data_IF_025759754045
#
_entry.id   IF_025759754045
#
_cell.length_a   1.000
_cell.length_b   1.000
_cell.length_c   1.000
_cell.angle_alpha   90.00
_cell.angle_beta   90.00
_cell.angle_gamma   90.00
#
_symmetry.space_group_name_H-M   'P 1'
#
loop_
_entity.id
_entity.type
_entity.pdbx_description
1 polymer ?
#
# COMPACT_ATOMS: atom_id res chain seq x y z
N UNK A 1 -33.50 -65.06 5.52
CA UNK A 1 -33.08 -63.32 4.93
C UNK A 1 -33.32 -62.49 5.94
N UNK A 2 -31.86 -62.12 6.80
CA UNK A 2 -32.01 -60.47 7.82
C UNK A 2 -31.00 -59.70 7.17
N UNK A 3 -31.89 -58.58 6.43
CA UNK A 3 -31.27 -57.57 5.55
C UNK A 3 -31.31 -56.52 6.06
N UNK A 4 -32.71 -56.27 6.67
CA UNK A 4 -32.89 -55.08 7.29
C UNK A 4 -32.26 -54.14 7.96
N UNK A 5 -31.69 -54.63 9.18
CA UNK A 5 -30.92 -53.98 10.10
C UNK A 5 -29.56 -53.30 9.23
N UNK A 6 -28.94 -54.37 8.79
CA UNK A 6 -27.57 -53.87 8.05
C UNK A 6 -28.01 -52.37 7.05
N UNK A 7 -29.23 -52.81 6.37
CA UNK A 7 -29.43 -51.55 5.15
C UNK A 7 -29.62 -50.49 6.21
N UNK A 8 -30.20 -50.61 7.37
CA UNK A 8 -30.45 -48.93 7.92
C UNK A 8 -29.32 -48.58 8.87
N UNK A 9 -28.07 -49.90 9.26
CA UNK A 9 -26.79 -49.09 9.61
C UNK A 9 -26.67 -48.30 8.38
N UNK A 10 -26.39 -48.87 7.74
CA UNK A 10 -25.54 -48.23 6.33
C UNK A 10 -25.94 -46.66 5.72
N UNK A 11 -27.54 -46.99 6.07
CA UNK A 11 -28.23 -45.59 5.99
C UNK A 11 -27.87 -44.25 6.57
N UNK A 12 -27.93 -44.83 8.12
CA UNK A 12 -27.80 -43.71 8.84
C UNK A 12 -26.26 -43.39 9.09
N UNK A 13 -25.19 -44.32 8.77
CA UNK A 13 -23.68 -44.69 8.66
C UNK A 13 -23.54 -43.06 7.50
N UNK A 14 -24.09 -43.26 6.44
CA UNK A 14 -24.19 -42.34 5.59
C UNK A 14 -24.67 -41.12 5.39
N UNK A 15 -25.85 -41.20 6.29
CA UNK A 15 -26.38 -39.63 6.89
C UNK A 15 -25.50 -38.74 7.97
N UNK A 16 -24.54 -39.39 8.63
CA UNK A 16 -24.02 -39.13 9.00
C UNK A 16 -22.53 -38.74 8.92
N UNK A 17 -22.05 -39.43 8.22
CA UNK A 17 -21.23 -38.70 7.24
C UNK A 17 -21.18 -37.94 6.30
N UNK A 18 -22.75 -37.72 5.62
CA UNK A 18 -22.39 -36.58 5.02
C UNK A 18 -23.10 -35.06 5.94
N UNK A 19 -23.91 -35.46 6.77
CA UNK A 19 -23.75 -33.99 7.64
C UNK A 19 -22.94 -33.82 8.68
N UNK A 20 -21.15 -34.54 8.62
CA UNK A 20 -20.03 -34.48 8.90
C UNK A 20 -19.89 -33.51 8.31
N UNK A 21 -19.56 -34.00 6.69
CA UNK A 21 -19.20 -32.64 5.82
C UNK A 21 -19.59 -31.69 5.25
N UNK A 22 -20.96 -31.94 5.41
CA UNK A 22 -21.75 -30.86 5.21
C UNK A 22 -21.61 -29.48 6.56
N UNK A 23 -21.89 -30.08 7.36
CA UNK A 23 -21.09 -29.30 8.38
C UNK A 23 -20.09 -28.75 8.74
N UNK A 24 -18.53 -29.26 8.65
CA UNK A 24 -17.30 -28.69 8.23
C UNK A 24 -17.64 -27.96 6.96
N UNK A 25 -18.26 -28.23 5.97
CA UNK A 25 -18.58 -27.34 4.80
C UNK A 25 -19.20 -25.92 5.04
N UNK A 26 -19.97 -25.81 5.72
CA UNK A 26 -21.29 -24.42 6.34
C UNK A 26 -20.19 -23.80 7.52
N UNK A 27 -19.40 -24.74 8.72
CA UNK A 27 -19.30 -24.17 10.01
C UNK A 27 -17.47 -24.48 9.48
N UNK A 28 -16.96 -24.83 8.72
CA UNK A 28 -15.38 -24.78 8.48
C UNK A 28 -15.07 -23.13 8.77
N UNK A 29 -13.43 -23.63 9.17
CA UNK A 29 -12.47 -21.63 8.90
C UNK A 29 -12.74 -21.53 8.05
N UNK A 30 -13.01 -20.10 7.33
CA UNK A 30 -13.04 -19.46 6.75
C UNK A 30 -11.63 -19.41 5.82
N UNK A 31 -11.78 -19.21 4.34
CA UNK A 31 -10.37 -18.58 3.77
C UNK A 31 -9.80 -20.40 3.20
N UNK A 32 -8.95 -19.43 2.33
CA UNK A 32 -7.91 -20.32 1.39
C UNK A 32 -6.50 -21.01 2.26
N UNK A 33 -6.51 -22.08 2.59
CA UNK A 33 -5.11 -21.94 3.01
C UNK A 33 -4.32 -22.40 1.99
N UNK A 34 -2.92 -21.20 2.19
CA UNK A 34 -2.23 -20.73 1.35
C UNK A 34 -0.68 -20.64 2.02
N UNK A 35 0.32 -20.93 1.15
CA UNK A 35 1.76 -21.05 2.22
C UNK A 35 2.81 -19.80 1.78
N UNK A 36 3.72 -19.16 2.64
CA UNK A 36 4.43 -19.12 2.72
C UNK A 36 5.29 -18.79 1.65
N UNK A 37 5.62 -18.17 0.30
CA UNK A 37 6.68 -18.79 -0.85
C UNK A 37 7.89 -17.85 -0.06
N UNK A 38 7.32 -16.58 -0.26
CA UNK A 38 8.64 -15.50 -0.45
C UNK A 38 8.08 -14.29 0.91
N UNK A 39 9.44 -13.39 1.50
CA UNK A 39 9.75 -12.90 2.21
C UNK A 39 10.91 -11.80 1.66
N UNK A 40 9.93 -10.35 1.06
CA UNK A 40 10.85 -9.55 0.68
C UNK A 40 10.67 -7.89 1.53
N UNK A 41 12.08 -7.20 1.71
CA UNK A 41 11.27 -5.90 2.06
C UNK A 41 12.26 -5.02 0.81
N UNK A 42 11.51 -3.68 0.72
CA UNK A 42 12.07 -2.47 -0.14
C UNK A 42 11.60 -1.17 1.00
N UNK A 43 12.97 -0.71 1.01
CA UNK A 43 13.29 0.59 1.55
C UNK A 43 13.31 1.81 0.60
N UNK A 44 12.51 2.94 0.54
CA UNK A 44 12.03 3.95 -0.52
C UNK A 44 12.41 5.24 0.31
N UNK A 45 12.98 6.04 -0.45
CA UNK A 45 13.05 7.32 -0.29
C UNK A 45 12.88 8.41 -1.43
N UNK A 46 11.64 8.66 -1.43
CA UNK A 46 11.57 9.89 -2.04
C UNK A 46 12.35 11.31 -2.77
N UNK A 47 12.83 11.43 -3.70
CA UNK A 47 14.13 12.33 -4.03
C UNK A 47 13.39 13.66 -4.22
N UNK A 48 13.50 14.72 -3.84
CA UNK A 48 12.59 15.77 -3.87
C UNK A 48 13.57 16.87 -4.88
N UNK A 49 12.99 17.32 -5.91
CA UNK A 49 13.68 18.89 -6.10
C UNK A 49 13.08 20.29 -6.27
N UNK A 50 13.51 21.03 -5.96
CA UNK A 50 13.73 22.58 -5.70
C UNK A 50 13.18 22.85 -7.00
N UNK A 51 12.36 23.54 -7.57
CA UNK A 51 11.57 23.60 -9.17
C UNK A 51 11.30 25.07 -8.69
N UNK A 52 10.80 26.14 -9.73
CA UNK A 52 10.18 27.24 -9.97
C UNK A 52 8.65 26.68 -10.46
N UNK A 53 7.82 27.45 -9.62
CA UNK A 53 6.04 26.92 -10.06
C UNK A 53 5.59 28.67 -10.13
N UNK A 54 5.40 28.55 -11.19
CA UNK A 54 3.98 29.77 -11.30
C UNK A 54 2.49 29.44 -10.46
N UNK A 55 2.36 30.73 -9.77
CA UNK A 55 1.20 30.72 -9.14
C UNK A 55 0.82 31.95 -9.41
N UNK A 56 -0.63 31.64 -9.01
CA UNK A 56 -1.48 33.06 -9.52
C UNK A 56 -2.62 33.03 -8.25
N UNK A 57 -3.01 34.46 -7.42
CA UNK A 57 -3.49 34.60 -6.21
C UNK A 57 -3.74 36.20 -6.17
N UNK A 58 -4.94 36.24 -5.49
CA UNK A 58 -5.21 38.10 -5.42
C UNK A 58 -3.57 38.37 -4.78
N UNK A 59 -3.02 39.42 -4.83
CA UNK A 59 -1.77 40.21 -4.17
C UNK A 59 -2.20 40.58 -2.75
N UNK A 60 -3.11 40.53 -2.28
CA UNK A 60 -3.15 40.38 -0.61
C UNK A 60 -2.53 38.92 -0.09
N UNK A 61 -3.25 37.83 -0.77
CA UNK A 61 -2.55 36.29 -0.22
C UNK A 61 -1.49 35.89 -0.99
N UNK A 62 -0.61 36.63 -1.18
CA UNK A 62 0.63 36.04 -2.01
C UNK A 62 1.13 35.22 -0.86
N UNK A 63 1.76 34.21 -1.20
CA UNK A 63 2.73 32.88 -0.38
C UNK A 63 4.19 34.16 -0.42
N UNK A 64 4.55 33.48 0.95
CA UNK A 64 5.95 33.81 1.76
C UNK A 64 7.50 32.82 0.51
N UNK A 65 8.19 34.19 -0.27
CA UNK A 65 8.52 33.66 -1.17
C UNK A 65 8.54 33.45 -2.71
N UNK A 66 7.31 34.09 -2.87
CA UNK A 66 6.93 34.69 -4.09
C UNK A 66 8.34 35.74 -4.65
N UNK A 67 8.17 35.80 -6.23
CA UNK A 67 8.78 36.63 -6.78
C UNK A 67 8.77 36.39 -7.93
N UNK A 68 8.81 37.52 -9.31
CA UNK A 68 8.45 38.06 -10.64
C UNK A 68 7.12 38.57 -10.35
N UNK A 69 6.82 39.27 -10.02
CA UNK A 69 5.31 39.26 -9.75
C UNK A 69 4.91 40.14 -10.53
N UNK A 70 3.93 39.86 -11.60
CA UNK A 70 2.96 40.70 -12.27
C UNK A 70 1.81 40.94 -11.71
N UNK A 71 1.44 42.24 -11.52
CA UNK A 71 -0.11 42.76 -11.35
C UNK A 71 -1.29 43.16 -12.28
N UNK A 72 -2.63 42.85 -12.39
CA UNK A 72 -3.49 42.97 -12.94
C UNK A 72 -4.79 43.69 -12.53
N UNK A 73 -5.68 44.30 -12.73
CA UNK A 73 -6.58 44.44 -12.04
C UNK A 73 -7.69 43.59 -12.74
N UNK A 74 -8.49 42.90 -11.85
CA UNK A 74 -9.35 41.96 -12.17
C UNK A 74 -10.73 42.08 -11.60
N UNK A 75 -11.84 41.94 -12.43
CA UNK A 75 -13.08 42.15 -11.29
C UNK A 75 -13.54 40.39 -10.99
N UNK A 76 -13.79 40.01 -9.72
CA UNK A 76 -13.62 39.01 -8.71
C UNK A 76 -15.13 37.65 -9.44
N UNK A 77 -14.55 36.78 -10.32
CA UNK A 77 -15.33 35.80 -11.01
C UNK A 77 -16.41 35.43 -9.96
N UNK A 78 -16.04 34.39 -9.06
CA UNK A 78 -16.61 33.77 -7.82
C UNK A 78 -17.55 34.96 -7.32
N UNK A 79 -17.57 35.93 -7.75
CA UNK A 79 -18.33 37.44 -6.90
C UNK A 79 -18.25 37.25 -5.26
N UNK A 80 -17.00 36.60 -4.76
CA UNK A 80 -16.94 37.10 -3.28
C UNK A 80 -16.45 38.56 -3.20
N UNK A 81 -15.72 39.19 -3.84
CA UNK A 81 -15.47 40.59 -3.48
C UNK A 81 -16.49 41.84 -4.54
N UNK A 82 -16.32 42.27 -3.46
CA UNK A 82 -17.55 43.55 -4.13
C UNK A 82 -16.86 44.27 -4.99
N UNK A 83 -15.70 44.69 -5.18
CA UNK A 83 -14.96 45.52 -6.00
C UNK A 83 -13.93 44.79 -6.75
N UNK A 84 -13.25 45.36 -7.91
CA UNK A 84 -12.13 44.93 -8.40
C UNK A 84 -11.07 45.04 -7.71
N UNK A 85 -10.26 43.78 -7.78
CA UNK A 85 -9.44 44.14 -7.16
C UNK A 85 -7.98 43.20 -7.31
N UNK A 86 -6.55 43.53 -7.18
CA UNK A 86 -5.53 43.35 -8.02
C UNK A 86 -4.93 42.02 -7.81
N UNK A 87 -5.08 41.63 -8.62
CA UNK A 87 -4.66 39.92 -9.11
C UNK A 87 -3.06 39.45 -9.64
N UNK A 88 -2.68 38.96 -8.82
CA UNK A 88 -0.97 38.54 -8.83
C UNK A 88 -1.02 37.33 -9.79
N UNK A 89 0.32 37.42 -10.61
CA UNK A 89 0.85 36.17 -11.42
C UNK A 89 2.43 36.20 -10.64
N UNK A 90 2.88 35.04 -10.23
CA UNK A 90 3.78 34.93 -9.26
C UNK A 90 4.87 33.63 -9.72
N UNK A 91 5.78 33.97 -9.28
CA UNK A 91 6.74 32.63 -9.15
C UNK A 91 7.03 32.06 -7.82
N UNK A 92 7.23 31.01 -7.30
CA UNK A 92 7.90 30.20 -6.23
C UNK A 92 8.69 29.18 -6.34
N UNK A 93 9.54 28.80 -5.59
CA UNK A 93 10.55 28.07 -5.27
C UNK A 93 9.57 26.91 -4.54
N UNK A 94 9.68 25.76 -5.50
CA UNK A 94 8.75 24.83 -4.16
C UNK A 94 9.61 23.12 -4.55
N UNK A 95 9.52 22.43 -3.70
CA UNK A 95 10.03 21.30 -3.60
C UNK A 95 8.98 20.55 -3.60
N UNK A 96 9.51 19.62 -4.85
CA UNK A 96 8.22 18.64 -5.88
C UNK A 96 9.07 17.32 -6.15
N UNK A 97 8.76 16.01 -5.74
CA UNK A 97 8.89 15.34 -6.29
C UNK A 97 9.50 14.83 -7.49
N UNK A 98 10.22 14.12 -7.66
CA UNK A 98 11.50 14.01 -8.70
C UNK A 98 11.86 12.99 -9.01
N UNK A 99 12.52 12.12 -8.07
CA UNK A 99 12.28 10.46 -8.23
C UNK A 99 12.40 9.82 -7.37
N UNK A 100 12.03 8.32 -7.05
CA UNK A 100 12.36 7.60 -6.12
C UNK A 100 13.71 6.66 -5.96
N UNK A 101 14.43 6.49 -5.18
CA UNK A 101 15.67 5.79 -4.50
C UNK A 101 15.25 4.66 -3.99
N UNK A 102 15.39 3.90 -4.21
CA UNK A 102 14.90 2.08 -3.95
C UNK A 102 16.33 1.14 -3.65
N UNK A 103 16.11 0.24 -2.55
CA UNK A 103 16.68 -0.54 -2.27
C UNK A 103 15.70 -1.65 -1.75
N UNK A 104 16.11 -2.96 -1.87
CA UNK A 104 15.31 -4.35 -2.09
C UNK A 104 16.35 -5.36 -1.22
N UNK A 105 15.63 -6.46 -0.77
CA UNK A 105 16.28 -7.10 -0.10
C UNK A 105 15.01 -8.73 0.21
N UNK A 106 16.15 -9.66 0.73
CA UNK A 106 15.46 -10.81 1.05
C UNK A 106 15.31 -11.03 3.10
N UNK A 107 14.77 -11.77 3.54
CA UNK A 107 15.32 -12.27 5.00
C UNK A 107 16.60 -12.10 5.67
N UNK A 108 17.63 -12.61 4.78
CA UNK A 108 18.91 -12.73 4.76
C UNK A 108 19.81 -11.56 4.81
N UNK A 109 19.23 -10.71 3.98
CA UNK A 109 19.70 -9.17 4.18
C UNK A 109 19.44 -8.18 5.01
N UNK A 110 19.87 -7.62 5.51
CA UNK A 110 19.76 -6.66 6.92
C UNK A 110 19.03 -5.38 5.61
N UNK A 111 17.66 -4.63 6.06
CA UNK A 111 17.13 -3.90 5.44
C UNK A 111 18.09 -2.29 5.65
N UNK A 112 18.36 -1.74 3.91
CA UNK A 112 19.12 -0.63 4.52
C UNK A 112 18.42 0.54 3.94
N UNK A 113 18.85 1.57 4.41
CA UNK A 113 18.53 3.14 4.11
C UNK A 113 19.06 3.30 2.53
N UNK A 114 18.59 3.79 1.45
CA UNK A 114 19.29 4.49 -0.05
C UNK A 114 20.05 5.39 0.38
N UNK A 115 21.34 5.89 0.27
CA UNK A 115 22.10 7.16 0.32
C UNK A 115 22.76 7.52 -1.08
N UNK A 116 21.88 7.98 -2.07
CA UNK A 116 22.50 8.39 -3.26
C UNK A 116 22.92 9.86 -3.13
N UNK A 117 23.68 10.14 -4.22
CA UNK A 117 24.38 11.53 -4.82
C UNK A 117 23.12 12.62 -4.56
N UNK A 118 23.41 13.70 -4.31
CA UNK A 118 22.15 14.83 -4.44
C UNK A 118 22.77 15.62 -5.46
N UNK A 119 21.77 16.23 -6.21
CA UNK A 119 22.08 17.38 -7.02
C UNK A 119 22.14 18.76 -6.10
N UNK A 120 23.00 19.73 -5.67
CA UNK A 120 23.20 20.51 -5.62
C UNK A 120 23.43 22.00 -6.30
N UNK A 121 22.35 23.11 -6.63
CA UNK A 121 22.51 23.95 -6.90
C UNK A 121 22.76 25.30 -5.97
N UNK A 122 22.94 26.47 -6.11
CA UNK A 122 23.04 27.29 -5.67
C UNK A 122 22.31 27.47 -4.61
N UNK A 123 21.97 28.56 -3.16
CA UNK A 123 21.01 29.07 -2.53
C UNK A 123 20.23 29.95 -3.16
N UNK A 124 19.02 29.80 -3.28
CA UNK A 124 18.02 30.81 -3.98
C UNK A 124 17.98 30.09 -5.68
N UNK A 125 18.44 29.20 -6.09
CA UNK A 125 17.98 28.71 -7.40
C UNK A 125 17.30 27.55 -7.30
N UNK A 126 16.59 27.27 -8.60
CA UNK A 126 16.10 26.17 -8.73
C UNK A 126 17.09 25.04 -9.04
N UNK A 127 16.94 23.61 -8.85
CA UNK A 127 17.65 22.83 -9.38
C UNK A 127 18.87 21.62 -8.04
N UNK A 128 18.84 22.69 -6.96
CA UNK A 128 18.93 21.69 -5.90
C UNK A 128 17.80 20.06 -5.54
N UNK A 129 18.52 19.08 -4.95
CA UNK A 129 17.93 18.41 -4.46
C UNK A 129 18.06 17.51 -3.29
N UNK A 130 16.43 16.98 -2.58
CA UNK A 130 16.91 17.12 -1.16
C UNK A 130 16.25 15.49 -0.87
N UNK A 131 16.60 14.41 0.23
CA UNK A 131 15.21 13.68 0.36
C UNK A 131 14.50 13.97 1.33
N UNK A 132 13.51 13.27 0.90
CA UNK A 132 11.88 13.51 1.33
C UNK A 132 11.20 12.56 1.87
N UNK A 133 10.28 12.12 2.08
CA UNK A 133 9.49 11.06 2.82
C UNK A 133 10.45 9.79 2.68
N UNK A 134 10.55 9.03 3.66
CA UNK A 134 10.95 7.95 3.73
C UNK A 134 9.95 6.98 3.97
N UNK A 135 9.73 5.84 3.33
CA UNK A 135 8.78 4.49 3.30
C UNK A 135 9.30 3.40 3.18
N UNK A 136 9.16 2.33 4.24
CA UNK A 136 9.48 0.71 4.31
C UNK A 136 8.52 -0.14 4.11
N UNK A 137 8.55 -0.65 3.02
CA UNK A 137 7.55 -1.81 2.88
C UNK A 137 8.19 -3.14 3.13
N UNK A 138 7.35 -4.46 3.82
CA UNK A 138 7.98 -5.01 4.28
C UNK A 138 6.80 -6.59 3.47
N UNK A 139 6.93 -7.37 2.74
CA UNK A 139 5.84 -7.62 1.50
C UNK A 139 6.39 -9.36 1.54
N UNK A 140 5.29 -9.83 1.75
CA UNK A 140 5.33 -11.66 2.07
C UNK A 140 4.45 -12.41 0.42
N UNK A 141 4.87 -12.85 -0.36
CA UNK A 141 3.90 -13.53 -1.11
C UNK A 141 3.31 -14.91 0.12
N UNK A 142 2.12 -15.04 -0.62
CA UNK A 142 1.26 -16.26 -0.15
C UNK A 142 1.03 -17.05 -1.70
N UNK A 143 0.57 -18.29 -1.95
CA UNK A 143 0.42 -19.45 -2.79
C UNK A 143 -0.09 -20.42 -2.51
N UNK A 144 -2.03 -20.84 -2.95
CA UNK A 144 -2.63 -21.75 -2.81
C UNK A 144 -2.17 -23.23 -3.09
N UNK A 145 -0.35 -23.14 -3.73
CA UNK A 145 -0.12 -24.13 -4.84
C UNK A 145 -0.53 -24.59 -6.08
N UNK A 146 -1.57 -23.46 -6.34
CA UNK A 146 -1.83 -23.52 -7.58
C UNK A 146 -1.50 -22.21 -8.28
N UNK A 147 -2.36 -21.69 -8.94
CA UNK A 147 -2.57 -20.34 -10.23
C UNK A 147 -2.64 -18.95 -9.11
N UNK A 148 -2.95 -19.03 -8.19
CA UNK A 148 -3.35 -17.68 -7.55
C UNK A 148 -1.50 -17.55 -6.55
N UNK A 149 -1.20 -16.60 -6.71
CA UNK A 149 -0.23 -15.64 -5.97
C UNK A 149 -0.69 -14.69 -5.22
N UNK A 150 -0.29 -14.02 -3.90
CA UNK A 150 -1.21 -12.70 -3.45
C UNK A 150 0.01 -11.97 -2.40
N UNK A 151 -0.05 -11.08 -2.85
CA UNK A 151 1.45 -10.17 -2.03
C UNK A 151 0.50 -9.56 -1.13
N UNK A 152 1.19 -9.86 0.04
CA UNK A 152 0.74 -9.25 1.70
C UNK A 152 1.76 -8.06 1.89
N UNK A 153 1.09 -6.67 2.16
CA UNK A 153 2.20 -5.76 3.13
C UNK A 153 1.62 -5.85 4.76
N UNK A 154 2.57 -6.32 5.33
CA UNK A 154 2.57 -5.91 6.66
C UNK A 154 3.92 -5.77 7.38
N UNK A 155 3.99 -5.39 8.65
CA UNK A 155 4.42 -4.75 9.50
C UNK A 155 6.33 -5.45 9.90
N UNK A 156 7.20 -4.35 9.93
CA UNK A 156 8.40 -5.21 10.16
C UNK A 156 8.43 -6.26 11.47
N UNK A 157 7.31 -5.52 12.61
CA UNK A 157 7.44 -7.24 13.85
C UNK A 157 7.01 -8.27 13.29
N UNK A 158 5.85 -8.51 12.40
CA UNK A 158 5.82 -9.57 11.87
C UNK A 158 6.58 -10.08 10.73
N UNK A 159 6.86 -9.59 9.62
CA UNK A 159 7.87 -10.08 9.12
C UNK A 159 8.97 -10.62 9.39
N UNK A 160 9.47 -10.03 10.62
CA UNK A 160 10.48 -10.88 11.17
C UNK A 160 10.39 -12.21 11.33
N UNK A 161 9.09 -12.67 12.37
CA UNK A 161 8.84 -13.69 12.49
C UNK A 161 8.51 -14.81 11.79
N UNK A 162 7.69 -14.13 10.31
CA UNK A 162 7.88 -15.48 9.55
C UNK A 162 8.55 -16.05 8.87
N UNK A 163 8.39 -16.94 8.56
CA UNK A 163 9.18 -18.05 7.51
C UNK A 163 8.27 -18.69 6.11
N UNK A 164 9.77 -18.88 5.45
CA UNK A 164 8.92 -19.71 4.25
C UNK A 164 8.71 -21.07 4.26
N UNK A 165 7.46 -21.52 3.94
CA UNK A 165 6.71 -22.76 4.14
C UNK A 165 5.84 -22.80 5.68
N UNK A 166 5.47 -21.52 5.83
CA UNK A 166 4.24 -21.09 6.87
C UNK A 166 3.18 -21.24 6.31
N UNK A 167 1.91 -21.44 6.77
CA UNK A 167 0.67 -21.84 6.51
C UNK A 167 -0.45 -21.29 7.24
N UNK A 168 -1.03 -20.40 6.45
CA UNK A 168 -2.32 -19.77 6.48
C UNK A 168 -3.51 -19.88 6.37
N UNK A 169 -4.76 -19.96 6.95
CA UNK A 169 -5.53 -19.44 5.90
C UNK A 169 -6.49 -18.27 6.16
N UNK A 170 -6.68 -17.63 4.77
CA UNK A 170 -6.59 -16.28 4.15
C UNK A 170 -8.05 -16.28 3.70
N UNK A 171 -8.92 -15.02 4.31
CA UNK A 171 -9.89 -15.19 3.82
C UNK A 171 -9.96 -14.29 2.09
N UNK A 172 -10.51 -14.63 1.41
CA UNK A 172 -10.43 -14.22 -0.18
C UNK A 172 -11.87 -13.98 -0.63
N UNK A 173 -12.19 -12.45 -0.59
CA UNK A 173 -13.49 -12.12 -1.22
C UNK A 173 -13.53 -12.39 -3.10
N UNK A 174 -15.04 -12.44 -3.40
CA UNK A 174 -15.56 -13.03 -4.69
C UNK A 174 -14.74 -12.61 -5.88
N UNK A 175 -13.64 -11.54 -6.23
CA UNK A 175 -12.95 -11.31 -6.86
C UNK A 175 -11.09 -11.86 -6.80
N UNK A 176 -11.05 -12.19 -5.87
CA UNK A 176 -9.89 -13.06 -5.63
C UNK A 176 -9.07 -12.26 -4.63
N UNK A 177 -9.22 -11.23 -4.43
CA UNK A 177 -8.56 -10.10 -3.14
C UNK A 177 -8.67 -10.63 -1.95
N UNK A 178 -7.31 -11.01 -1.46
CA UNK A 178 -7.00 -11.48 -0.01
C UNK A 178 -7.51 -9.98 0.67
N UNK A 179 -7.37 -10.81 1.99
CA UNK A 179 -7.45 -9.82 3.35
C UNK A 179 -6.29 -10.49 3.88
N UNK A 180 -5.40 -9.98 3.81
CA UNK A 180 -4.26 -10.24 4.16
C UNK A 180 -4.06 -9.87 5.93
N UNK A 181 -4.44 -8.37 6.26
CA UNK A 181 -4.91 -8.53 7.75
C UNK A 181 -4.97 -9.51 8.40
N UNK A 182 -6.46 -10.10 8.09
CA UNK A 182 -7.10 -11.22 8.77
C UNK A 182 -6.65 -12.62 8.51
N UNK A 183 -5.43 -13.20 8.23
CA UNK A 183 -4.39 -14.22 8.28
C UNK A 183 -3.75 -14.30 9.75
N UNK A 184 -3.76 -13.34 9.98
CA UNK A 184 -3.02 -13.44 11.49
C UNK A 184 -4.32 -13.95 13.00
N UNK A 185 -5.50 -14.28 12.44
CA UNK A 185 -6.73 -14.75 12.92
C UNK A 185 -6.40 -16.48 13.10
N UNK A 186 -5.47 -16.74 11.99
CA UNK A 186 -6.08 -18.04 11.78
C UNK A 186 -4.96 -18.98 10.96
N UNK A 187 -3.86 -18.94 12.00
CA UNK A 187 -2.56 -19.60 12.21
C UNK A 187 -3.39 -20.73 11.89
N UNK A 188 -3.16 -21.90 11.37
CA UNK A 188 -2.67 -23.19 11.02
C UNK A 188 -1.87 -24.03 11.72
#
# INVERSE_FOLDING_TARGET
>A
MKLPRLRVLVLVAMIVASLGTVGWWIFGPPGVAVELTRRSWRMEIIVERLRTESGSDWCDELPAGAFDITRRMVTDPTGKRAEPGEHCRYNLLAWRRSWIVKTEGGPGDRPTWPNPPLRLAPPGQPGSERLGKREAFYEIELSDGGDHLWTCRVDLAHWQTLRVGQRFRIPVDRFGTADCPRMYESRL
#
